data_IF_150836779796
#
_entry.id   IF_150836779796
#
_cell.length_a   1.000
_cell.length_b   1.000
_cell.length_c   1.000
_cell.angle_alpha   90.00
_cell.angle_beta   90.00
_cell.angle_gamma   90.00
#
_symmetry.space_group_name_H-M   'P 1'
#
loop_
_entity.id
_entity.type
_entity.pdbx_description
1 polymer ?
#
# COMPACT_ATOMS: atom_id res chain seq x y z
N UNK A 1 42.30 1.44 25.85
CA UNK A 1 41.12 1.19 24.99
C UNK A 1 40.15 2.11 25.47
N UNK A 2 40.20 3.34 25.19
CA UNK A 2 39.00 4.07 26.13
C UNK A 2 37.17 3.60 25.74
N UNK A 3 36.59 3.68 26.27
CA UNK A 3 35.39 3.40 26.76
C UNK A 3 34.17 4.58 25.43
N UNK A 4 33.47 3.60 24.52
CA UNK A 4 32.67 4.32 23.73
C UNK A 4 32.20 5.31 24.13
N UNK A 5 31.83 5.19 25.33
CA UNK A 5 30.58 6.34 26.15
C UNK A 5 31.69 7.76 26.35
N UNK A 6 33.14 7.26 26.85
CA UNK A 6 33.78 8.98 27.04
C UNK A 6 34.26 9.93 25.87
N UNK A 7 34.37 8.79 24.44
CA UNK A 7 34.61 9.04 23.39
C UNK A 7 33.54 10.24 22.54
N UNK A 8 32.08 9.33 23.05
CA UNK A 8 30.90 10.72 22.55
C UNK A 8 31.17 12.01 23.60
N UNK A 9 31.07 11.55 24.93
CA UNK A 9 31.15 12.95 25.89
C UNK A 9 32.00 14.03 25.16
N UNK A 10 33.31 13.73 24.41
CA UNK A 10 33.76 14.48 24.01
C UNK A 10 33.65 15.18 22.79
N UNK A 11 32.68 14.69 22.22
CA UNK A 11 32.29 14.84 20.73
C UNK A 11 31.07 15.72 20.78
N UNK A 12 30.12 15.76 22.51
CA UNK A 12 28.61 16.25 22.89
C UNK A 12 29.34 18.00 22.83
N UNK A 13 30.83 18.26 23.79
CA UNK A 13 31.62 19.12 24.68
C UNK A 13 31.87 20.46 23.58
N UNK A 14 32.17 19.72 22.03
CA UNK A 14 33.04 20.78 20.82
C UNK A 14 31.84 21.50 20.33
N UNK A 15 30.92 21.26 20.80
CA UNK A 15 29.85 21.90 19.93
C UNK A 15 29.13 23.49 20.45
N UNK A 16 29.55 23.73 21.87
CA UNK A 16 28.87 24.24 22.66
C UNK A 16 29.96 25.08 23.03
N UNK A 17 30.73 26.18 22.36
CA UNK A 17 31.77 27.38 22.46
C UNK A 17 31.02 28.42 21.82
N UNK A 18 30.69 29.43 21.58
CA UNK A 18 29.70 30.64 21.01
C UNK A 18 28.73 31.21 21.68
N UNK A 19 29.11 31.86 23.06
CA UNK A 19 27.93 32.96 23.38
C UNK A 19 26.49 33.42 23.15
N UNK A 20 25.51 33.15 23.90
CA UNK A 20 25.15 34.01 25.06
C UNK A 20 23.91 33.96 25.39
N UNK A 21 24.42 34.07 27.30
CA UNK A 21 23.53 34.27 27.86
C UNK A 21 21.86 34.27 28.34
N UNK A 22 21.62 33.43 29.05
CA UNK A 22 19.81 33.12 29.62
C UNK A 22 19.44 34.11 30.11
N UNK A 23 18.23 34.46 29.43
CA UNK A 23 17.38 35.56 30.03
C UNK A 23 16.66 34.70 31.07
N UNK A 24 16.37 34.76 32.69
CA UNK A 24 15.25 34.51 33.31
C UNK A 24 13.73 34.44 32.97
N UNK A 25 13.01 33.50 33.78
CA UNK A 25 11.49 33.32 33.37
C UNK A 25 10.82 34.21 33.13
N UNK A 26 10.85 35.28 32.48
CA UNK A 26 10.12 36.45 31.74
C UNK A 26 8.72 35.38 31.50
N UNK A 27 7.71 35.55 31.81
CA UNK A 27 5.93 35.68 31.39
C UNK A 27 6.27 35.14 29.90
N UNK A 28 5.57 34.29 29.28
CA UNK A 28 5.00 33.85 27.98
C UNK A 28 3.58 34.87 27.52
N UNK A 29 4.72 36.12 26.60
CA UNK A 29 3.34 37.56 26.31
C UNK A 29 3.31 36.46 25.12
N UNK A 30 1.92 35.66 25.46
CA UNK A 30 1.42 35.01 24.36
C UNK A 30 0.46 35.97 23.31
N UNK A 31 0.91 35.77 21.77
CA UNK A 31 -0.18 36.44 21.47
C UNK A 31 -1.99 37.06 21.85
N UNK A 32 -1.87 38.44 22.81
CA UNK A 32 -3.21 38.20 22.83
C UNK A 32 -4.36 38.24 22.02
N UNK A 33 -4.56 37.97 20.73
CA UNK A 33 -5.92 37.67 20.49
C UNK A 33 -6.89 37.92 21.29
N UNK A 34 -8.15 38.37 20.81
CA UNK A 34 -9.07 39.32 21.68
C UNK A 34 -9.83 38.01 22.29
N UNK A 35 -9.34 38.52 24.06
CA UNK A 35 -9.83 37.44 25.02
C UNK A 35 -11.82 37.47 24.92
N UNK A 36 -12.19 36.10 24.83
CA UNK A 36 -13.49 35.85 24.41
C UNK A 36 -14.17 36.65 25.27
N UNK A 37 -15.37 37.03 24.50
CA UNK A 37 -16.08 37.69 25.47
C UNK A 37 -17.10 37.26 26.43
N UNK A 38 -17.47 36.02 26.67
CA UNK A 38 -17.77 35.06 26.90
C UNK A 38 -16.99 34.51 28.84
N UNK A 39 -15.99 34.12 28.59
CA UNK A 39 -15.21 33.52 29.14
C UNK A 39 -13.82 34.51 29.66
N UNK A 40 -13.88 35.26 28.85
CA UNK A 40 -12.57 36.61 29.39
C UNK A 40 -11.61 36.26 29.83
N UNK A 41 -10.87 34.94 28.49
CA UNK A 41 -9.93 34.29 28.52
C UNK A 41 -9.51 33.23 29.64
N UNK A 42 -10.64 32.36 30.86
CA UNK A 42 -10.53 31.74 31.54
C UNK A 42 -10.90 30.54 31.34
N UNK A 43 -11.68 30.23 29.94
CA UNK A 43 -12.42 28.46 29.39
C UNK A 43 -13.61 28.63 30.08
N UNK A 44 -13.52 28.61 30.97
CA UNK A 44 -14.76 28.32 32.19
C UNK A 44 -15.90 29.39 31.85
N UNK A 45 -16.96 29.24 32.26
CA UNK A 45 -18.45 30.11 33.00
C UNK A 45 -19.02 29.40 34.26
N UNK A 46 -19.42 30.11 35.14
CA UNK A 46 -20.40 29.76 35.85
C UNK A 46 -22.02 29.79 35.83
N UNK A 47 -22.59 29.08 35.90
CA UNK A 47 -24.12 29.41 36.08
C UNK A 47 -24.50 30.83 36.71
N UNK A 48 -25.23 31.04 36.57
CA UNK A 48 -25.88 32.28 37.22
C UNK A 48 -27.63 32.00 37.40
N UNK A 49 -27.15 30.56 38.51
CA UNK A 49 -28.89 30.26 39.02
C UNK A 49 -29.12 31.02 40.05
N UNK A 50 -29.96 30.29 40.51
CA UNK A 50 -30.12 31.34 41.93
C UNK A 50 -29.46 30.30 43.26
N UNK A 51 -29.85 30.71 44.39
CA UNK A 51 -28.75 30.05 45.51
C UNK A 51 -29.76 29.05 46.00
N UNK A 52 -29.76 27.77 45.61
CA UNK A 52 -30.14 26.46 46.12
C UNK A 52 -30.75 25.71 44.78
N UNK A 53 -30.76 26.30 43.51
CA UNK A 53 -30.54 25.32 42.19
C UNK A 53 -29.36 24.34 42.04
N UNK A 54 -29.97 23.23 41.32
CA UNK A 54 -28.30 22.24 41.22
C UNK A 54 -27.41 22.28 40.74
N UNK A 55 -27.75 23.83 40.01
CA UNK A 55 -26.77 23.98 39.06
C UNK A 55 -25.90 25.36 39.39
N UNK A 56 -26.57 25.80 40.77
CA UNK A 56 -25.64 26.95 41.23
C UNK A 56 -24.39 26.62 41.98
N UNK A 57 -23.29 27.94 40.99
CA UNK A 57 -21.77 27.62 41.22
C UNK A 57 -21.22 26.47 40.65
N UNK A 58 -21.81 26.15 39.55
CA UNK A 58 -21.15 24.59 38.93
C UNK A 58 -20.31 25.23 37.65
N UNK A 59 -18.52 25.35 37.83
CA UNK A 59 -18.50 25.51 36.52
C UNK A 59 -18.19 24.80 35.31
N UNK A 60 -19.19 25.17 34.39
CA UNK A 60 -19.56 24.88 32.46
C UNK A 60 -18.16 25.57 31.99
N UNK A 61 -17.36 24.37 30.90
CA UNK A 61 -16.55 24.84 30.32
C UNK A 61 -17.53 25.70 28.96
N UNK A 62 -16.53 26.86 28.82
CA UNK A 62 -17.04 27.99 27.93
C UNK A 62 -16.81 27.31 26.70
N UNK A 63 -18.07 27.97 25.33
CA UNK A 63 -18.31 27.44 24.09
C UNK A 63 -16.40 28.09 23.62
N UNK A 64 -15.79 29.01 23.63
CA UNK A 64 -14.26 29.35 23.35
C UNK A 64 -13.69 28.23 23.95
N UNK A 65 -13.79 27.57 25.07
CA UNK A 65 -12.54 26.08 24.93
C UNK A 65 -13.71 25.19 24.38
N UNK A 66 -14.25 24.61 24.23
CA UNK A 66 -15.30 23.71 23.34
C UNK A 66 -15.40 23.75 21.63
N UNK A 67 -14.68 25.09 21.46
CA UNK A 67 -14.58 25.16 19.63
C UNK A 67 -12.98 25.35 19.81
N UNK A 68 -12.31 25.82 20.33
CA UNK A 68 -10.88 25.58 20.57
C UNK A 68 -10.36 23.59 20.82
N UNK A 69 -11.50 23.20 21.49
CA UNK A 69 -11.18 21.72 21.95
C UNK A 69 -11.51 21.00 20.37
N UNK A 70 -12.59 21.50 20.25
CA UNK A 70 -12.87 20.77 18.71
C UNK A 70 -11.50 20.95 17.70
N UNK A 71 -11.59 22.09 17.05
CA UNK A 71 -10.89 22.40 16.04
C UNK A 71 -9.06 21.92 16.39
N UNK A 72 -8.35 21.69 17.68
CA UNK A 72 -7.75 21.12 17.99
C UNK A 72 -7.52 19.40 17.74
N UNK A 73 -9.12 18.89 18.18
CA UNK A 73 -9.29 17.27 18.09
C UNK A 73 -9.38 17.27 16.41
N UNK A 74 -9.83 18.36 15.53
CA UNK A 74 -10.16 18.16 14.24
C UNK A 74 -8.50 18.16 13.61
N UNK A 75 -8.07 19.06 14.18
CA UNK A 75 -6.24 19.31 13.63
C UNK A 75 -5.77 17.92 14.14
N UNK A 76 -5.47 17.49 14.92
CA UNK A 76 -5.09 16.00 15.19
C UNK A 76 -5.77 14.63 14.70
N UNK A 77 -6.68 15.10 14.51
CA UNK A 77 -7.58 13.97 13.41
C UNK A 77 -7.05 13.91 12.31
N UNK A 78 -6.52 14.86 11.38
CA UNK A 78 -6.62 15.33 10.11
C UNK A 78 -4.61 14.75 10.33
N UNK A 79 -3.91 15.02 11.35
CA UNK A 79 -2.70 14.37 11.36
C UNK A 79 -2.73 13.10 10.87
N UNK A 80 -3.36 12.28 11.47
CA UNK A 80 -3.59 10.77 11.43
C UNK A 80 -4.29 10.23 10.30
N UNK A 81 -5.49 11.30 9.83
CA UNK A 81 -6.24 11.12 8.56
C UNK A 81 -5.13 11.20 7.23
N UNK A 82 -5.24 10.31 6.52
CA UNK A 82 -5.20 10.44 5.37
C UNK A 82 -5.98 11.14 4.16
N UNK A 83 -6.33 12.16 4.90
CA UNK A 83 -7.17 13.21 4.18
C UNK A 83 -6.78 14.20 3.26
N UNK A 84 -5.07 14.86 3.82
CA UNK A 84 -4.49 15.58 3.26
C UNK A 84 -4.20 15.92 1.74
N UNK A 85 -4.32 14.13 1.55
CA UNK A 85 -4.01 13.82 0.19
C UNK A 85 -4.99 13.52 -0.87
N UNK A 86 -6.27 13.61 0.04
CA UNK A 86 -7.94 12.64 -0.64
C UNK A 86 -8.62 14.19 -0.60
N UNK A 87 -8.18 15.00 -0.14
CA UNK A 87 -9.01 16.39 -0.09
C UNK A 87 -10.08 16.78 -1.56
N UNK A 88 -9.03 16.75 -2.78
CA UNK A 88 -9.38 16.71 -3.68
C UNK A 88 -10.01 15.63 -4.37
N UNK A 89 -10.51 14.69 -4.20
CA UNK A 89 -11.55 13.37 -4.41
C UNK A 89 -12.90 14.16 -3.62
N UNK A 90 -14.18 14.68 -4.31
CA UNK A 90 -15.23 15.33 -3.84
C UNK A 90 -16.07 14.28 -5.06
N UNK A 91 -17.34 14.48 -4.65
CA UNK A 91 -18.46 14.28 -5.72
C UNK A 91 -18.90 14.92 -7.12
N UNK A 92 -18.19 16.28 -7.15
CA UNK A 92 -17.65 17.27 -8.00
C UNK A 92 -16.71 16.89 -9.21
N UNK A 93 -15.55 16.15 -8.23
CA UNK A 93 -14.68 15.88 -9.46
C UNK A 93 -14.85 14.37 -9.63
N UNK A 94 -15.89 13.61 -9.69
CA UNK A 94 -16.50 12.60 -9.97
C UNK A 94 -17.51 11.98 -11.14
N UNK A 95 -16.92 11.50 -12.40
CA UNK A 95 -18.15 11.35 -12.92
C UNK A 95 -18.90 10.16 -12.41
N UNK A 96 -20.46 10.33 -12.74
CA UNK A 96 -21.54 9.83 -11.84
C UNK A 96 -21.20 8.12 -12.63
N UNK A 97 -21.16 8.29 -13.69
CA UNK A 97 -21.20 6.85 -14.36
C UNK A 97 -20.00 6.06 -14.07
N UNK A 98 -18.86 6.18 -13.59
CA UNK A 98 -17.53 6.19 -13.32
C UNK A 98 -17.25 6.28 -14.47
N UNK A 99 -15.73 5.99 -14.74
CA UNK A 99 -14.88 5.54 -15.89
C UNK A 99 -14.69 4.05 -16.66
N UNK A 100 -15.45 3.36 -16.51
CA UNK A 100 -15.30 1.87 -17.06
C UNK A 100 -16.33 2.42 -18.24
N UNK A 101 -15.56 1.63 -19.41
CA UNK A 101 -16.74 1.43 -20.52
C UNK A 101 -17.42 0.71 -20.19
N UNK A 102 -17.30 -0.14 -20.14
CA UNK A 102 -18.74 -1.21 -19.72
C UNK A 102 -20.09 -0.79 -18.96
N UNK A 103 -21.02 -0.36 -19.17
CA UNK A 103 -22.59 -0.54 -19.42
C UNK A 103 -22.63 -1.07 -17.99
N UNK A 104 -22.41 -2.55 -17.79
CA UNK A 104 -22.99 -2.92 -16.61
C UNK A 104 -22.56 -2.23 -15.25
N UNK A 105 -20.46 -2.09 -15.56
CA UNK A 105 -19.90 -1.09 -14.53
C UNK A 105 -20.79 -0.14 -14.07
N UNK A 106 -20.99 0.87 -15.23
CA UNK A 106 -21.54 2.02 -14.85
C UNK A 106 -22.85 2.56 -14.34
N UNK A 107 -23.81 1.33 -14.57
CA UNK A 107 -24.29 1.23 -13.55
C UNK A 107 -24.56 0.69 -12.15
N UNK A 108 -24.30 -0.03 -12.14
CA UNK A 108 -23.38 -0.39 -10.55
C UNK A 108 -22.76 0.74 -9.80
N UNK A 109 -21.89 1.63 -10.57
CA UNK A 109 -20.99 2.60 -10.23
C UNK A 109 -22.39 3.33 -9.79
N UNK A 110 -23.09 4.19 -10.93
CA UNK A 110 -23.84 5.32 -10.60
C UNK A 110 -25.02 4.61 -9.26
N UNK A 111 -25.38 3.83 -9.48
CA UNK A 111 -25.89 3.35 -8.39
C UNK A 111 -24.94 3.67 -6.98
N UNK A 112 -24.48 3.22 -6.71
CA UNK A 112 -23.69 3.42 -5.80
C UNK A 112 -23.04 4.85 -5.44
N UNK A 113 -22.47 5.27 -6.69
CA UNK A 113 -22.53 7.28 -6.18
C UNK A 113 -24.01 7.89 -5.91
N UNK A 114 -24.99 7.77 -6.14
CA UNK A 114 -26.33 8.40 -5.46
C UNK A 114 -26.18 8.35 -4.27
N UNK A 115 -26.23 6.30 -3.80
CA UNK A 115 -26.76 6.82 -2.64
C UNK A 115 -25.35 6.88 -1.52
N UNK A 116 -24.19 7.14 -1.72
CA UNK A 116 -23.27 7.24 -1.39
C UNK A 116 -23.32 8.77 -1.11
N UNK A 117 -23.99 9.85 -2.07
CA UNK A 117 -24.13 10.97 -2.06
C UNK A 117 -25.02 11.24 -0.86
N UNK A 118 -26.50 10.37 -0.98
CA UNK A 118 -27.08 10.35 -0.13
C UNK A 118 -26.68 10.68 1.38
N UNK A 119 -25.75 9.22 1.20
CA UNK A 119 -25.43 8.73 2.73
C UNK A 119 -24.60 9.74 3.19
N UNK A 120 -23.83 11.11 2.01
CA UNK A 120 -22.85 11.94 2.76
C UNK A 120 -23.88 13.32 3.33
N UNK A 121 -25.24 13.72 2.91
CA UNK A 121 -26.30 14.00 3.64
C UNK A 121 -26.81 14.52 5.05
N UNK A 122 -26.83 12.75 4.80
CA UNK A 122 -27.07 12.21 6.95
C UNK A 122 -26.51 10.93 6.58
N UNK A 123 -25.21 11.16 7.47
CA UNK A 123 -24.64 9.43 7.66
C UNK A 123 -25.27 9.09 8.87
N UNK A 124 -26.13 7.82 8.48
CA UNK A 124 -26.32 6.77 9.39
C UNK A 124 -26.08 5.34 9.62
N UNK A 125 -25.90 4.71 10.01
CA UNK A 125 -25.79 3.21 10.18
C UNK A 125 -24.37 3.18 9.15
N UNK A 126 -24.09 1.72 8.49
CA UNK A 126 -23.07 1.53 7.93
C UNK A 126 -22.76 1.53 6.32
N UNK A 127 -22.51 2.21 5.72
CA UNK A 127 -21.79 1.53 4.48
C UNK A 127 -20.97 1.00 4.10
N UNK A 128 -21.12 -0.33 2.94
CA UNK A 128 -20.16 -1.24 2.73
C UNK A 128 -19.87 -1.07 1.27
N UNK A 129 -18.81 -0.72 0.82
CA UNK A 129 -18.41 -0.97 -0.36
C UNK A 129 -17.58 -1.76 -0.68
N UNK A 130 -18.63 -2.41 -1.98
CA UNK A 130 -17.42 -4.38 -1.92
C UNK A 130 -17.49 -3.70 -3.68
N UNK A 131 -16.21 -4.74 -3.92
CA UNK A 131 -15.71 -5.07 -5.29
C UNK A 131 -14.54 -5.38 -5.82
N UNK A 132 -14.30 -5.38 -6.96
CA UNK A 132 -12.08 -6.06 -7.36
C UNK A 132 -11.95 -4.30 -6.94
N UNK A 133 -10.27 -4.21 -7.19
CA UNK A 133 -9.89 -3.38 -7.00
C UNK A 133 -10.23 -2.41 -8.44
N UNK A 134 -9.77 -0.91 -7.93
CA UNK A 134 -9.95 -0.08 -8.74
C UNK A 134 -10.90 0.27 -9.43
N UNK A 135 -12.25 -0.24 -9.18
CA UNK A 135 -13.69 -0.09 -9.05
C UNK A 135 -14.56 1.54 -8.85
N UNK A 136 -13.55 2.31 -7.89
CA UNK A 136 -13.68 3.74 -7.37
C UNK A 136 -14.56 3.60 -5.28
N UNK A 137 -14.55 1.92 -5.04
CA UNK A 137 -14.46 2.28 -3.60
C UNK A 137 -14.07 3.05 -3.15
N UNK A 138 -12.75 3.56 -2.34
CA UNK A 138 -11.62 4.57 -2.07
C UNK A 138 -11.92 5.88 -2.10
N UNK A 139 -12.67 5.92 -3.88
CA UNK A 139 -12.73 7.28 -4.30
C UNK A 139 -14.32 8.00 -3.41
N UNK A 140 -15.25 6.84 -3.47
CA UNK A 140 -16.58 7.36 -2.99
C UNK A 140 -16.48 7.55 -1.44
N UNK A 141 -15.76 6.68 -1.13
CA UNK A 141 -15.48 6.76 0.41
C UNK A 141 -14.83 7.73 0.86
N UNK A 142 -13.87 8.76 0.31
CA UNK A 142 -13.41 10.17 0.22
C UNK A 142 -14.04 11.00 -0.35
N UNK A 143 -15.16 10.75 -1.30
CA UNK A 143 -15.96 11.75 -1.36
C UNK A 143 -17.29 12.00 -0.35
N UNK A 144 -17.07 11.28 0.44
CA UNK A 144 -19.00 10.95 1.72
C UNK A 144 -17.27 11.57 2.76
N UNK A 145 -16.41 11.33 2.94
CA UNK A 145 -15.51 11.88 3.68
C UNK A 145 -15.41 13.54 3.63
N UNK A 146 -14.99 13.97 2.70
CA UNK A 146 -15.15 15.31 1.92
C UNK A 146 -16.43 16.23 2.44
N UNK A 147 -17.24 15.89 2.36
CA UNK A 147 -18.63 16.04 1.75
C UNK A 147 -19.02 16.19 3.70
N UNK A 148 -18.49 15.43 4.25
CA UNK A 148 -19.09 15.41 5.91
C UNK A 148 -18.15 16.35 6.08
N UNK A 149 -17.38 16.35 5.93
CA UNK A 149 -16.06 17.61 6.41
C UNK A 149 -16.46 19.17 6.25
N UNK A 150 -16.86 18.80 4.77
CA UNK A 150 -17.94 20.30 4.46
C UNK A 150 -18.68 21.00 5.19
N UNK A 151 -19.80 20.03 6.15
CA UNK A 151 -20.56 20.19 6.70
C UNK A 151 -20.22 20.30 8.48
N UNK A 152 -19.10 20.41 8.66
CA UNK A 152 -18.39 19.96 9.92
C UNK A 152 -18.37 18.72 10.84
N UNK A 153 -18.72 17.72 10.04
CA UNK A 153 -18.62 16.72 10.94
C UNK A 153 -17.60 16.27 10.42
N UNK A 154 -16.87 15.83 11.65
CA UNK A 154 -15.50 14.88 12.05
C UNK A 154 -15.30 13.93 11.51
N UNK A 155 -14.55 13.83 10.25
CA UNK A 155 -14.65 12.22 9.55
C UNK A 155 -12.82 12.02 9.75
N UNK A 156 -12.92 10.55 9.85
CA UNK A 156 -11.25 10.41 9.92
C UNK A 156 -11.57 8.76 8.95
N UNK A 157 -10.50 9.04 7.66
CA UNK A 157 -10.12 8.43 6.58
C UNK A 157 -8.93 7.56 6.79
N UNK A 158 -9.10 6.64 7.06
CA UNK A 158 -7.91 5.34 7.52
C UNK A 158 -7.71 4.31 7.16
N UNK A 159 -6.58 3.86 6.47
CA UNK A 159 -6.27 2.47 5.68
C UNK A 159 -6.53 1.42 6.70
N UNK A 160 -6.98 0.01 6.63
CA UNK A 160 -7.00 -1.11 7.81
C UNK A 160 -5.67 -0.84 8.35
N UNK A 161 -4.40 -1.27 7.13
CA UNK A 161 -3.33 -1.59 7.69
C UNK A 161 -2.35 -0.12 8.57
N UNK A 162 -2.50 1.03 8.33
CA UNK A 162 -2.04 1.91 8.60
C UNK A 162 -2.80 2.02 10.14
N UNK A 163 -4.32 1.92 10.26
CA UNK A 163 -4.58 1.35 11.73
C UNK A 163 -4.08 0.66 12.76
N UNK A 164 -3.58 -0.31 11.80
CA UNK A 164 -3.33 -1.27 12.94
C UNK A 164 -1.76 -1.35 13.31
N UNK A 165 -0.37 -0.65 12.14
CA UNK A 165 0.66 0.03 12.61
C UNK A 165 0.31 1.31 13.14
N UNK A 166 0.07 2.58 13.34
CA UNK A 166 -0.71 3.26 14.23
C UNK A 166 -0.96 2.81 15.68
N UNK A 167 -1.37 1.64 15.39
CA UNK A 167 -1.75 0.72 17.55
C UNK A 167 -1.14 0.32 17.62
N UNK A 168 0.07 -0.80 16.53
CA UNK A 168 1.60 -1.09 17.05
C UNK A 168 2.62 -0.38 17.73
N UNK A 169 2.28 1.20 16.76
CA UNK A 169 3.75 1.58 17.33
C UNK A 169 3.31 2.16 18.23
N UNK A 170 2.04 2.73 18.75
CA UNK A 170 1.76 3.56 20.26
C UNK A 170 2.00 2.59 21.58
N UNK A 171 2.58 0.76 21.07
CA UNK A 171 2.95 -0.11 22.65
C UNK A 171 4.85 0.31 22.27
N UNK A 172 5.11 1.01 21.86
CA UNK A 172 6.73 1.17 21.64
C UNK A 172 6.59 2.18 22.67
N UNK A 173 7.94 2.36 23.71
CA UNK A 173 8.40 2.58 24.99
C UNK A 173 9.20 4.16 24.67
N UNK A 174 8.66 4.92 24.80
CA UNK A 174 8.60 6.44 24.68
C UNK A 174 7.90 6.93 23.26
N UNK A 175 6.36 6.60 23.15
CA UNK A 175 5.32 7.40 22.33
C UNK A 175 5.26 8.50 22.77
N UNK A 176 4.68 9.61 22.05
CA UNK A 176 4.56 10.67 22.57
C UNK A 176 3.06 10.68 22.92
N UNK A 177 2.27 9.46 22.76
CA UNK A 177 0.91 9.29 22.61
C UNK A 177 0.50 7.61 23.09
N UNK A 178 -0.17 7.86 24.12
CA UNK A 178 -0.48 6.55 24.68
C UNK A 178 -1.49 5.51 23.86
N UNK A 179 -1.32 4.59 23.73
CA UNK A 179 -2.07 3.79 22.88
C UNK A 179 -3.74 3.78 22.67
N UNK A 180 -4.14 3.61 24.43
CA UNK A 180 -5.19 4.19 24.82
C UNK A 180 -6.26 5.39 23.71
N UNK A 181 -5.00 6.26 24.05
CA UNK A 181 -5.85 7.52 23.34
C UNK A 181 -6.13 7.83 21.75
N UNK A 182 -5.05 6.70 21.43
CA UNK A 182 -5.37 6.36 20.15
C UNK A 182 -6.41 5.60 19.38
N UNK A 183 -6.83 4.25 20.43
CA UNK A 183 -7.52 3.55 20.35
C UNK A 183 -9.33 4.05 20.56
N UNK A 184 -9.48 4.97 21.83
CA UNK A 184 -10.50 5.84 21.67
C UNK A 184 -11.10 6.43 20.60
N UNK A 185 -10.08 7.19 20.12
CA UNK A 185 -10.30 8.56 19.02
C UNK A 185 -10.85 7.59 17.84
N UNK A 186 -10.41 6.12 17.78
CA UNK A 186 -11.10 5.63 16.34
C UNK A 186 -12.10 5.04 16.89
N UNK A 187 -12.51 4.44 18.18
CA UNK A 187 -13.51 4.29 18.04
C UNK A 187 -15.06 4.87 18.44
N UNK A 188 -14.51 6.10 18.67
CA UNK A 188 -15.29 7.21 19.29
C UNK A 188 -15.80 8.33 17.66
N UNK A 189 -14.81 8.34 17.27
CA UNK A 189 -14.84 9.26 15.65
C UNK A 189 -16.36 9.45 15.18
N UNK A 190 -17.31 10.72 14.90
CA UNK A 190 -18.30 10.92 14.32
C UNK A 190 -18.90 9.71 12.85
N UNK A 191 -17.90 10.27 12.23
CA UNK A 191 -17.56 9.77 10.54
C UNK A 191 -16.02 8.60 10.46
N UNK A 192 -16.35 7.47 10.46
CA UNK A 192 -15.14 6.68 10.40
C UNK A 192 -15.17 5.84 9.22
N UNK A 193 -14.05 5.88 8.21
CA UNK A 193 -13.60 5.57 7.30
C UNK A 193 -12.60 4.30 7.08
N UNK A 194 -13.01 2.74 6.91
CA UNK A 194 -11.54 1.79 7.41
C UNK A 194 -11.88 1.51 5.67
N UNK A 195 -10.80 1.89 5.07
CA UNK A 195 -10.30 1.78 3.65
C UNK A 195 -9.08 0.20 3.54
N UNK A 196 -10.19 -0.65 2.51
CA UNK A 196 -9.26 -2.29 2.46
C UNK A 196 -9.36 -2.62 3.69
N UNK A 197 -10.56 -3.38 4.13
CA UNK A 197 -10.76 -4.09 4.66
C UNK A 197 -10.49 -5.60 4.43
N UNK A 198 -10.22 -6.51 4.88
CA UNK A 198 -9.12 -7.59 4.17
C UNK A 198 -7.71 -8.17 3.66
N UNK A 199 -6.99 -6.24 3.61
CA UNK A 199 -5.83 -6.36 3.01
C UNK A 199 -4.95 -6.66 3.49
N UNK A 200 -4.82 -6.72 5.07
CA UNK A 200 -3.83 -6.86 6.13
C UNK A 200 -3.35 -8.07 6.18
N UNK A 201 -2.55 -8.36 6.62
CA UNK A 201 -1.56 -9.66 7.16
C UNK A 201 -2.62 -10.24 8.73
N UNK A 202 -3.42 -11.24 8.17
CA UNK A 202 -4.63 -11.93 9.18
C UNK A 202 -3.87 -12.96 10.45
N UNK A 203 -3.20 -11.55 11.36
CA UNK A 203 -2.87 -11.60 12.90
C UNK A 203 -3.64 -11.75 13.62
N UNK A 204 -4.04 -13.13 14.63
CA UNK A 204 -5.06 -12.64 15.48
C UNK A 204 -5.43 -11.24 16.25
N UNK A 205 -4.27 -10.73 16.47
CA UNK A 205 -4.03 -9.63 17.14
C UNK A 205 -4.93 -8.75 16.25
N UNK A 206 -4.66 -8.25 14.93
CA UNK A 206 -5.10 -7.73 13.93
C UNK A 206 -7.16 -7.83 14.07
N UNK A 207 -7.20 -8.54 14.08
CA UNK A 207 -8.48 -9.63 13.79
C UNK A 207 -9.19 -9.22 15.21
N UNK A 208 -8.78 -9.41 15.98
CA UNK A 208 -8.87 -8.69 17.68
C UNK A 208 -9.56 -7.14 17.79
N UNK A 209 -8.31 -6.99 17.40
CA UNK A 209 -8.68 -5.28 17.38
C UNK A 209 -9.43 -4.35 16.12
N UNK A 210 -9.94 -5.12 15.03
CA UNK A 210 -10.85 -4.78 14.06
C UNK A 210 -12.09 -5.07 14.71
N UNK A 211 -12.50 -6.01 15.19
CA UNK A 211 -13.56 -6.77 15.77
C UNK A 211 -13.79 -5.86 16.78
N UNK A 212 -13.06 -5.29 18.01
CA UNK A 212 -13.32 -4.16 18.89
C UNK A 212 -14.06 -2.69 18.62
N UNK A 213 -13.37 -2.26 17.43
CA UNK A 213 -13.80 -1.33 17.25
C UNK A 213 -14.81 -1.12 16.75
N UNK A 214 -15.15 -2.54 15.27
CA UNK A 214 -16.52 -2.35 14.92
C UNK A 214 -17.51 -3.00 15.19
N UNK A 215 -17.38 -3.43 16.81
CA UNK A 215 -18.30 -4.30 17.56
C UNK A 215 -18.17 -2.93 18.85
N UNK A 216 -18.03 -1.86 18.81
CA UNK A 216 -18.40 -0.98 19.81
C UNK A 216 -18.93 0.06 18.83
N UNK A 217 -18.73 0.32 17.53
CA UNK A 217 -19.42 1.17 16.49
C UNK A 217 -20.92 0.63 16.57
N UNK A 218 -20.90 -0.24 16.21
CA UNK A 218 -22.19 -1.50 15.67
C UNK A 218 -23.42 -1.22 17.50
N UNK A 219 -22.76 -0.93 18.44
CA UNK A 219 -23.53 -0.83 19.68
C UNK A 219 -23.77 0.95 19.65
N UNK A 220 -23.13 1.78 19.49
CA UNK A 220 -23.26 3.21 19.37
C UNK A 220 -23.85 4.04 18.12
N UNK A 221 -24.04 2.70 17.76
CA UNK A 221 -24.94 3.62 16.19
C UNK A 221 -23.83 3.93 15.56
N UNK A 222 -22.68 4.37 15.27
CA UNK A 222 -21.56 5.26 14.74
C UNK A 222 -21.58 5.37 13.31
N UNK A 223 -21.97 5.93 12.35
CA UNK A 223 -21.87 6.29 11.32
C UNK A 223 -20.32 5.09 10.69
N UNK A 224 -20.07 4.87 9.77
CA UNK A 224 -19.17 3.89 9.66
C UNK A 224 -19.18 3.25 7.96
N UNK A 225 -18.03 3.59 7.11
CA UNK A 225 -17.97 3.31 6.08
C UNK A 225 -17.01 2.19 5.74
N UNK A 226 -16.82 1.53 5.11
CA UNK A 226 -15.81 0.53 5.35
C UNK A 226 -15.85 -0.14 3.33
N UNK A 227 -14.63 -0.12 2.79
CA UNK A 227 -14.50 -0.58 1.62
C UNK A 227 -13.80 -2.12 1.40
N UNK A 228 -13.92 -3.10 0.74
CA UNK A 228 -13.34 -4.00 0.48
C UNK A 228 -13.33 -4.88 -0.65
N UNK A 229 -12.23 -5.22 -1.07
CA UNK A 229 -12.12 -6.37 -2.16
C UNK A 229 -12.37 -7.45 -2.03
N UNK A 230 -12.23 -8.34 -0.76
CA UNK A 230 -12.54 -9.82 -0.69
C UNK A 230 -13.84 -9.51 -0.62
N UNK A 231 -14.32 -11.40 -1.13
CA UNK A 231 -15.75 -11.64 -0.75
C UNK A 231 -15.89 -11.66 0.75
N UNK A 232 -16.74 -11.20 1.17
CA UNK A 232 -17.65 -11.20 2.35
C UNK A 232 -17.76 -12.35 3.26
N UNK A 233 -17.28 -13.61 2.35
CA UNK A 233 -17.66 -15.17 3.01
C UNK A 233 -16.21 -15.51 3.26
N UNK A 234 -15.16 -15.05 3.19
CA UNK A 234 -13.93 -15.01 3.58
C UNK A 234 -13.60 -14.43 4.75
N UNK A 235 -14.45 -13.33 5.31
CA UNK A 235 -14.18 -12.76 6.49
C UNK A 235 -14.59 -13.58 7.34
N UNK A 236 -13.83 -13.65 8.93
CA UNK A 236 -14.53 -13.97 9.94
C UNK A 236 -15.77 -13.44 10.37
N UNK A 237 -16.67 -14.85 11.05
CA UNK A 237 -17.94 -15.40 10.86
C UNK A 237 -18.86 -13.75 11.83
N UNK A 238 -17.91 -13.61 12.52
CA UNK A 238 -18.03 -12.47 14.20
C UNK A 238 -18.07 -11.10 13.24
N UNK A 239 -17.12 -10.62 12.03
CA UNK A 239 -17.46 -9.41 11.20
C UNK A 239 -18.26 -9.38 10.27
N UNK A 240 -18.73 -10.70 9.80
CA UNK A 240 -19.45 -11.01 8.73
C UNK A 240 -20.38 -10.82 8.77
N UNK A 241 -20.74 -11.56 9.94
CA UNK A 241 -22.58 -11.51 10.58
C UNK A 241 -22.41 -9.79 10.78
N UNK A 242 -21.85 -9.16 11.36
CA UNK A 242 -22.47 -7.74 11.31
C UNK A 242 -22.43 -6.65 10.07
N UNK A 243 -21.95 -7.24 9.02
CA UNK A 243 -21.87 -6.42 8.09
C UNK A 243 -22.61 -6.72 7.09
N UNK A 244 -23.22 -8.01 6.98
CA UNK A 244 -24.15 -8.35 6.60
C UNK A 244 -25.36 -8.22 6.93
N UNK A 245 -26.10 -7.71 8.80
CA UNK A 245 -26.83 -7.05 9.12
C UNK A 245 -27.61 -5.88 8.05
N UNK A 246 -28.52 -5.97 8.12
CA UNK A 246 -29.16 -4.92 6.89
C UNK A 246 -29.88 -4.02 7.53
N UNK A 247 -30.04 -4.13 8.80
CA UNK A 247 -30.65 -2.82 9.53
C UNK A 247 -29.57 -1.82 10.25
N UNK A 248 -28.41 -2.50 10.23
CA UNK A 248 -26.84 -2.16 10.43
C UNK A 248 -25.99 -1.59 8.72
N UNK A 249 -26.20 -2.27 7.93
CA UNK A 249 -25.28 -1.72 6.94
C UNK A 249 -25.82 -1.97 5.83
N UNK A 250 -25.58 -1.25 4.76
CA UNK A 250 -25.91 -1.21 3.30
C UNK A 250 -24.73 -1.49 2.59
N UNK A 251 -24.83 -2.26 1.65
CA UNK A 251 -23.85 -2.68 0.83
C UNK A 251 -24.08 -2.28 -0.46
N UNK A 252 -23.03 -2.37 -0.98
CA UNK A 252 -22.97 -1.17 -2.56
C UNK A 252 -22.05 -2.09 -3.23
N UNK A 253 -22.52 -3.21 -3.55
CA UNK A 253 -21.73 -4.26 -4.81
C UNK A 253 -20.90 -3.18 -6.33
N UNK A 254 -19.68 -2.65 -6.54
CA UNK A 254 -19.24 -1.99 -7.65
C UNK A 254 -18.81 -3.38 -8.78
N UNK A 255 -18.82 -4.54 -8.50
CA UNK A 255 -18.54 -5.10 -9.27
C UNK A 255 -17.05 -5.82 -9.92
N UNK A 256 -17.01 -6.86 -10.25
CA UNK A 256 -15.80 -6.99 -10.71
C UNK A 256 -14.97 -5.93 -12.06
N UNK A 257 -14.06 -5.87 -12.32
CA UNK A 257 -13.13 -4.87 -13.26
C UNK A 257 -12.82 -5.47 -14.11
N UNK A 258 -13.46 -5.47 -15.44
CA UNK A 258 -12.69 -6.27 -16.28
C UNK A 258 -11.42 -6.86 -16.74
N UNK A 259 -10.61 -7.93 -16.77
CA UNK A 259 -8.92 -7.63 -16.85
C UNK A 259 -8.64 -7.07 -18.02
N UNK A 260 -8.08 -5.97 -17.95
CA UNK A 260 -7.39 -4.97 -19.22
C UNK A 260 -7.29 -3.42 -18.77
N UNK A 261 -8.22 -2.71 -17.75
CA UNK A 261 -8.24 -1.42 -18.10
C UNK A 261 -7.07 -0.91 -16.17
N UNK A 262 -6.08 -1.27 -16.66
CA UNK A 262 -4.79 -0.59 -15.61
C UNK A 262 -3.50 -0.31 -16.07
N UNK A 263 -3.20 0.77 -16.11
CA UNK A 263 -1.89 1.31 -16.89
C UNK A 263 -1.01 -0.12 -17.23
N UNK A 264 -0.06 -0.18 -18.22
CA UNK A 264 1.29 -0.59 -18.59
C UNK A 264 2.19 -1.08 -17.86
N UNK A 265 2.16 -1.66 -16.30
CA UNK A 265 3.03 -1.77 -15.63
C UNK A 265 2.51 -3.24 -15.68
N UNK A 266 3.06 -4.80 -15.48
CA UNK A 266 2.74 -6.39 -15.54
C UNK A 266 2.67 -6.54 -17.30
N UNK A 267 1.75 -5.82 -17.37
CA UNK A 267 1.50 -6.08 -19.40
C UNK A 267 2.77 -6.54 -20.34
N UNK A 268 3.18 -7.10 -20.85
CA UNK A 268 4.37 -7.83 -21.68
C UNK A 268 3.89 -6.02 -23.13
N UNK A 269 4.85 -5.32 -23.14
CA UNK A 269 5.18 -4.49 -24.26
C UNK A 269 4.70 -4.98 -25.89
N UNK A 270 3.77 -5.02 -26.54
CA UNK A 270 3.74 -5.16 -27.99
C UNK A 270 4.99 -5.82 -28.91
N UNK A 271 6.05 -4.75 -28.58
CA UNK A 271 7.20 -4.79 -29.59
C UNK A 271 7.92 -6.13 -28.66
N UNK A 272 8.37 -6.19 -27.50
CA UNK A 272 8.77 -7.73 -27.08
C UNK A 272 8.18 -8.95 -26.81
N UNK A 273 7.09 -8.71 -27.00
CA UNK A 273 6.21 -10.13 -27.35
C UNK A 273 6.00 -10.13 -29.25
N UNK A 274 6.35 -9.47 -30.02
CA UNK A 274 6.58 -9.53 -30.89
C UNK A 274 7.84 -10.14 -31.28
N UNK A 275 9.36 -9.80 -30.48
CA UNK A 275 10.76 -9.68 -30.84
C UNK A 275 11.08 -10.84 -30.11
N UNK A 276 10.64 -11.51 -28.76
CA UNK A 276 11.44 -12.17 -27.94
C UNK A 276 10.37 -13.40 -27.58
N UNK A 277 10.24 -14.38 -28.96
CA UNK A 277 9.60 -15.67 -29.05
C UNK A 277 10.97 -16.59 -29.03
N UNK A 278 10.45 -18.08 -28.40
CA UNK A 278 11.05 -19.43 -28.28
C UNK A 278 11.68 -19.58 -30.01
N UNK A 279 11.30 -18.68 -30.94
CA UNK A 279 11.57 -19.14 -32.42
C UNK A 279 12.78 -18.25 -33.04
N UNK A 280 12.38 -16.91 -32.08
CA UNK A 280 13.75 -15.91 -32.25
C UNK A 280 14.97 -15.41 -31.12
N UNK A 281 14.88 -16.93 -30.09
CA UNK A 281 16.18 -16.92 -29.51
C UNK A 281 16.82 -18.24 -30.38
N UNK A 282 18.35 -17.51 -30.43
CA UNK A 282 19.56 -18.07 -31.07
C UNK A 282 20.76 -18.80 -30.59
N UNK A 283 20.11 -20.15 -30.06
CA UNK A 283 20.84 -20.78 -29.18
C UNK A 283 22.43 -20.78 -29.60
N UNK A 284 23.18 -20.15 -30.98
CA UNK A 284 24.31 -20.50 -30.93
C UNK A 284 25.47 -18.93 -30.48
N UNK A 285 24.51 -17.99 -29.72
CA UNK A 285 24.83 -17.39 -29.56
C UNK A 285 25.77 -16.20 -29.95
N UNK A 286 26.74 -14.94 -29.44
CA UNK A 286 27.63 -14.13 -30.12
C UNK A 286 28.88 -14.72 -29.99
N UNK A 287 29.29 -15.77 -30.74
CA UNK A 287 30.55 -16.52 -31.12
C UNK A 287 30.83 -17.69 -29.85
N UNK A 288 29.48 -17.87 -28.98
CA UNK A 288 30.10 -18.93 -28.21
C UNK A 288 30.68 -20.08 -28.02
N UNK A 289 30.98 -20.67 -27.83
CA UNK A 289 31.87 -22.03 -27.43
C UNK A 289 31.02 -23.08 -27.35
N UNK A 290 31.65 -23.93 -27.57
CA UNK A 290 30.08 -25.55 -27.48
C UNK A 290 29.84 -25.52 -26.21
N UNK A 291 30.56 -25.36 -25.17
CA UNK A 291 30.24 -25.99 -23.85
C UNK A 291 28.73 -24.47 -23.60
N UNK A 292 29.21 -23.83 -23.73
CA UNK A 292 28.64 -22.38 -23.82
C UNK A 292 27.15 -22.43 -24.78
N UNK A 293 26.98 -22.87 -25.55
CA UNK A 293 25.91 -23.37 -26.40
C UNK A 293 24.83 -24.47 -25.86
N UNK A 294 25.62 -25.32 -25.26
CA UNK A 294 24.86 -26.46 -24.49
C UNK A 294 24.58 -25.84 -23.05
N UNK A 295 24.46 -24.98 -23.12
CA UNK A 295 24.13 -24.11 -21.54
C UNK A 295 22.71 -23.15 -21.94
N UNK A 296 22.72 -22.77 -23.31
CA UNK A 296 21.84 -21.97 -24.26
C UNK A 296 20.57 -22.94 -24.65
N UNK A 297 21.35 -24.54 -25.10
CA UNK A 297 20.33 -24.95 -25.48
C UNK A 297 19.86 -25.84 -24.64
N UNK A 298 20.55 -26.14 -23.11
CA UNK A 298 19.58 -26.43 -22.04
C UNK A 298 18.54 -25.52 -21.54
N UNK A 299 18.93 -24.20 -21.22
CA UNK A 299 18.16 -23.33 -20.82
C UNK A 299 16.72 -22.99 -21.99
N UNK A 300 17.04 -22.95 -23.29
CA UNK A 300 15.63 -23.00 -23.86
C UNK A 300 15.20 -24.41 -23.72
N UNK A 301 15.73 -25.38 -23.71
CA UNK A 301 14.19 -26.45 -23.21
C UNK A 301 13.89 -26.56 -21.92
N UNK A 302 14.22 -26.33 -21.14
CA UNK A 302 13.84 -26.06 -19.72
C UNK A 302 12.74 -25.27 -19.78
N UNK A 303 13.07 -23.89 -20.58
CA UNK A 303 12.08 -22.84 -20.24
C UNK A 303 10.83 -23.51 -21.36
N UNK A 304 10.84 -23.93 -22.31
CA UNK A 304 9.93 -24.80 -22.71
C UNK A 304 9.31 -25.60 -22.34
N UNK A 305 9.98 -26.17 -21.71
CA UNK A 305 9.10 -27.33 -20.82
C UNK A 305 8.16 -26.73 -19.11
N UNK A 306 8.97 -25.63 -18.82
CA UNK A 306 8.01 -24.66 -18.24
C UNK A 306 6.76 -24.10 -18.64
N UNK A 307 7.22 -23.71 -20.00
CA UNK A 307 6.08 -22.95 -20.71
C UNK A 307 5.19 -23.83 -21.29
N UNK A 308 4.87 -24.99 -20.68
CA UNK A 308 4.01 -26.25 -21.29
C UNK A 308 3.45 -26.28 -19.79
N UNK A 309 3.79 -26.65 -18.70
CA UNK A 309 3.26 -27.07 -17.52
C UNK A 309 3.88 -26.39 -16.54
N UNK A 310 3.87 -25.13 -16.05
CA UNK A 310 4.58 -24.07 -15.24
C UNK A 310 3.74 -24.87 -13.61
N UNK A 311 5.14 -25.25 -13.29
CA UNK A 311 5.12 -25.81 -11.99
C UNK A 311 6.50 -25.17 -11.17
N UNK A 312 6.32 -24.78 -10.12
CA UNK A 312 7.12 -24.58 -8.64
C UNK A 312 7.85 -22.83 -9.54
N UNK A 313 9.21 -23.40 -9.52
CA UNK A 313 10.05 -21.23 -9.77
C UNK A 313 10.98 -21.79 -10.88
N UNK A 314 11.20 -21.13 -11.64
CA UNK A 314 12.29 -21.11 -12.62
C UNK A 314 13.07 -19.74 -12.77
N UNK A 315 14.54 -19.77 -12.05
CA UNK A 315 15.42 -19.16 -11.84
C UNK A 315 16.58 -19.25 -13.44
N UNK A 316 16.55 -17.88 -13.62
CA UNK A 316 17.11 -17.74 -14.90
C UNK A 316 18.75 -16.95 -14.32
N UNK A 317 19.95 -17.49 -14.47
CA UNK A 317 21.26 -17.04 -13.87
C UNK A 317 22.09 -16.83 -14.71
N UNK A 318 22.75 -15.36 -14.78
CA UNK A 318 23.78 -15.23 -15.51
C UNK A 318 23.89 -13.54 -15.76
N UNK A 319 25.10 -13.24 -16.34
CA UNK A 319 25.06 -11.63 -16.84
C UNK A 319 24.19 -11.45 -17.48
N UNK A 320 24.68 -9.79 -17.46
CA UNK A 320 23.93 -9.14 -18.39
C UNK A 320 23.97 -9.48 -19.96
N UNK A 321 22.66 -9.13 -20.83
CA UNK A 321 23.08 -9.51 -22.04
C UNK A 321 23.03 -11.11 -22.70
N UNK A 322 23.04 -12.15 -22.15
CA UNK A 322 23.07 -13.50 -21.89
C UNK A 322 21.56 -13.91 -22.59
N UNK A 323 20.35 -13.40 -22.60
CA UNK A 323 19.07 -13.69 -23.28
C UNK A 323 17.92 -14.32 -22.12
N UNK A 324 18.72 -13.87 -21.05
CA UNK A 324 17.42 -14.24 -19.60
C UNK A 324 16.28 -13.54 -19.81
N UNK A 325 16.08 -12.65 -19.56
CA UNK A 325 14.74 -11.88 -20.20
C UNK A 325 13.89 -12.23 -21.44
N UNK A 326 14.94 -12.96 -22.51
CA UNK A 326 14.37 -13.16 -23.55
C UNK A 326 13.21 -14.31 -23.41
N UNK A 327 13.91 -15.23 -22.69
CA UNK A 327 13.16 -16.33 -22.46
C UNK A 327 12.32 -16.51 -21.40
N UNK A 328 12.81 -15.30 -20.30
CA UNK A 328 11.49 -15.22 -19.27
C UNK A 328 9.65 -14.71 -20.16
N UNK A 329 9.85 -13.40 -20.85
CA UNK A 329 9.18 -13.13 -22.16
C UNK A 329 8.71 -14.25 -22.86
N UNK A 330 9.60 -15.01 -24.03
CA UNK A 330 9.22 -16.55 -24.68
C UNK A 330 8.31 -17.43 -23.60
N UNK A 331 8.63 -17.40 -22.50
CA UNK A 331 7.30 -18.37 -21.57
C UNK A 331 6.13 -17.54 -21.12
N UNK A 332 6.38 -16.37 -21.27
CA UNK A 332 5.16 -15.32 -21.07
C UNK A 332 4.18 -15.24 -21.98
N UNK A 333 4.63 -15.27 -23.16
CA UNK A 333 3.76 -15.09 -24.37
C UNK A 333 3.44 -16.30 -24.84
N UNK A 334 3.80 -17.78 -24.52
CA UNK A 334 3.07 -18.57 -24.63
C UNK A 334 1.96 -18.87 -24.14
N UNK A 335 2.27 -18.37 -22.67
CA UNK A 335 1.06 -18.64 -21.72
C UNK A 335 -0.06 -17.70 -21.77
N UNK A 336 0.13 -16.02 -22.22
CA UNK A 336 -0.90 -15.83 -22.36
C UNK A 336 -1.56 -15.93 -23.75
N UNK A 337 -0.55 -16.78 -25.07
CA UNK A 337 -2.01 -16.99 -26.03
C UNK A 337 -2.85 -18.38 -25.50
N UNK A 338 -2.84 -18.95 -24.66
CA UNK A 338 -3.47 -20.09 -23.89
C UNK A 338 -4.34 -19.63 -22.90
N UNK A 339 -4.58 -18.07 -22.73
CA UNK A 339 -5.29 -17.44 -21.85
C UNK A 339 -5.18 -17.42 -20.67
N UNK A 340 -3.82 -17.95 -20.26
CA UNK A 340 -3.22 -17.96 -18.65
C UNK A 340 -2.96 -15.93 -18.84
N UNK A 341 -3.68 -15.75 -16.84
CA UNK A 341 -2.80 -14.34 -16.78
C UNK A 341 -1.45 -14.53 -16.42
N UNK A 342 -0.58 -13.55 -17.10
CA UNK A 342 0.79 -13.17 -17.13
C UNK A 342 1.21 -11.71 -15.95
N UNK A 343 1.91 -11.77 -15.09
CA UNK A 343 2.01 -10.34 -14.55
C UNK A 343 3.80 -10.32 -14.99
N UNK A 344 4.24 -9.42 -16.29
CA UNK A 344 5.70 -9.16 -15.98
C UNK A 344 6.40 -7.86 -15.33
N UNK A 345 7.09 -8.76 -14.46
CA UNK A 345 7.70 -6.65 -13.83
C UNK A 345 9.35 -6.59 -13.47
N UNK A 346 9.64 -5.70 -14.36
CA UNK A 346 10.99 -5.38 -13.70
C UNK A 346 11.22 -5.31 -12.48
N UNK A 347 12.00 -5.78 -11.97
CA UNK A 347 11.94 -5.41 -10.70
C UNK A 347 12.09 -3.92 -10.09
N UNK A 348 13.40 -3.29 -9.98
CA UNK A 348 13.30 -1.93 -10.27
C UNK A 348 12.06 -0.82 -10.31
N UNK A 349 11.65 -0.64 -11.66
CA UNK A 349 10.10 -0.49 -12.20
C UNK A 349 8.85 -0.80 -10.93
N UNK A 350 8.85 -1.82 -10.99
CA UNK A 350 7.97 -2.61 -9.53
C UNK A 350 8.03 -1.60 -8.59
N UNK A 351 9.62 -2.00 -8.13
CA UNK A 351 9.62 -1.38 -6.47
C UNK A 351 9.54 0.01 -6.56
N UNK A 352 9.78 0.60 -7.81
CA UNK A 352 9.63 2.08 -8.19
C UNK A 352 8.14 2.79 -8.56
N UNK A 353 7.63 1.97 -9.30
CA UNK A 353 6.24 2.23 -8.96
C UNK A 353 5.28 2.00 -7.81
N UNK A 354 5.52 0.53 -7.06
CA UNK A 354 5.22 0.45 -5.29
C UNK A 354 5.32 1.59 -4.91
N UNK A 355 6.44 2.31 -5.07
CA UNK A 355 6.73 3.42 -4.24
C UNK A 355 6.00 4.28 -4.79
N UNK A 356 6.12 4.70 -5.76
CA UNK A 356 5.10 6.06 -6.74
C UNK A 356 3.52 6.12 -6.07
N UNK A 357 3.44 4.20 -6.11
CA UNK A 357 1.78 4.19 -5.22
C UNK A 357 1.93 4.97 -3.97
N UNK A 358 2.67 5.24 -3.22
CA UNK A 358 2.93 6.17 -1.96
C UNK A 358 2.85 7.76 -2.69
N UNK A 359 2.89 7.82 -3.55
CA UNK A 359 2.84 9.20 -3.77
C UNK A 359 1.46 9.94 -4.13
N UNK A 360 0.79 11.08 -4.13
CA UNK A 360 -0.07 11.72 -3.30
C UNK A 360 -1.33 11.74 -4.47
N UNK A 361 -0.12 11.36 -6.34
CA UNK A 361 -0.89 11.38 -7.57
C UNK A 361 -1.72 10.05 -7.70
N UNK A 362 -1.35 9.05 -7.57
CA UNK A 362 -1.28 7.68 -8.12
C UNK A 362 -3.12 7.53 -7.58
N UNK A 363 -3.62 6.85 -8.99
CA UNK A 363 -4.79 6.69 -9.08
C UNK A 363 -4.63 5.35 -9.23
N UNK A 364 -3.99 4.45 -8.69
CA UNK A 364 -4.09 3.13 -8.15
C UNK A 364 -3.96 2.84 -6.53
N UNK A 365 -4.35 2.33 -5.76
CA UNK A 365 -4.29 2.06 -4.08
C UNK A 365 -2.37 1.39 -4.13
N UNK A 366 -1.62 1.56 -3.86
CA UNK A 366 -0.66 0.35 -3.62
C UNK A 366 -0.84 -1.06 -3.01
N UNK A 367 -1.67 -1.10 -2.25
CA UNK A 367 -2.13 -2.26 -1.52
C UNK A 367 -2.86 -3.54 -2.56
N UNK A 368 -3.90 -2.81 -3.78
CA UNK A 368 -4.53 -3.70 -4.97
C UNK A 368 -3.18 -4.35 -5.38
N UNK A 369 -1.94 -3.64 -6.04
CA UNK A 369 -1.54 -3.87 -7.33
C UNK A 369 -0.14 -5.00 -6.28
N UNK A 370 0.05 -4.61 -5.04
CA UNK A 370 0.78 -5.85 -4.25
C UNK A 370 0.45 -7.05 -4.57
N UNK A 371 -1.09 -7.12 -3.83
CA UNK A 371 -1.91 -8.27 -3.68
C UNK A 371 -1.61 -9.25 -4.97
N UNK A 372 -2.21 -8.45 -6.25
CA UNK A 372 -1.91 -8.98 -7.69
C UNK A 372 -1.31 -9.40 -8.28
N UNK A 373 0.29 -8.76 -7.98
CA UNK A 373 1.13 -9.91 -8.12
C UNK A 373 1.38 -10.86 -7.06
N UNK A 374 1.30 -10.70 -6.14
CA UNK A 374 1.01 -11.60 -4.99
C UNK A 374 0.74 -12.82 -5.65
N UNK A 375 -0.54 -13.09 -6.00
CA UNK A 375 -1.82 -13.75 -6.15
C UNK A 375 -1.70 -14.57 -7.46
N UNK A 376 -1.09 -13.73 -8.88
CA UNK A 376 -1.62 -13.57 -9.89
C UNK A 376 -0.47 -15.47 -10.27
N UNK A 377 -1.52 -16.01 -11.93
CA UNK A 377 -1.13 -17.28 -11.88
C UNK A 377 0.15 -17.74 -12.22
N UNK A 378 1.08 -16.34 -13.12
CA UNK A 378 2.60 -16.32 -13.74
C UNK A 378 2.68 -15.23 -13.61
N UNK A 379 3.94 -15.14 -12.46
CA UNK A 379 4.98 -13.69 -11.97
C UNK A 379 6.48 -13.76 -12.68
N UNK A 380 6.23 -13.11 -13.40
CA UNK A 380 7.71 -12.87 -14.30
C UNK A 380 8.64 -11.77 -13.04
N UNK A 381 9.82 -12.05 -12.59
CA UNK A 381 10.47 -11.01 -11.67
C UNK A 381 11.76 -10.60 -12.87
N UNK A 382 11.46 -9.91 -13.60
CA UNK A 382 13.17 -9.70 -14.36
C UNK A 382 13.77 -8.31 -13.52
N UNK A 383 15.18 -9.04 -13.55
CA UNK A 383 16.51 -8.33 -13.33
C UNK A 383 16.49 -8.04 -11.42
N UNK A 384 15.76 -9.38 -10.93
CA UNK A 384 16.01 -8.93 -9.42
C UNK A 384 17.53 -9.24 -9.07
N UNK A 385 18.18 -8.32 -7.53
CA UNK A 385 19.27 -7.44 -7.50
C UNK A 385 19.86 -6.44 -7.97
N UNK A 386 18.94 -5.90 -8.75
CA UNK A 386 19.61 -4.89 -9.88
C UNK A 386 19.11 -3.58 -9.31
N UNK A 387 17.78 -4.04 -7.77
CA UNK A 387 17.42 -2.45 -7.27
C UNK A 387 18.34 -2.04 -6.10
N UNK A 388 17.96 -0.77 -5.66
CA UNK A 388 18.58 -0.49 -4.76
C UNK A 388 18.06 -0.90 -3.23
N UNK A 389 18.74 -1.33 -2.74
CA UNK A 389 19.37 -2.38 -1.51
C UNK A 389 18.85 -1.21 -0.38
N UNK A 390 17.16 -0.92 -0.62
CA UNK A 390 17.23 -0.29 0.96
C UNK A 390 16.00 -0.83 1.24
N UNK A 391 16.00 -1.11 2.65
CA UNK A 391 15.55 -2.13 3.70
C UNK A 391 14.03 -2.08 3.28
N UNK A 392 12.84 -1.24 2.79
CA UNK A 392 11.85 -1.38 2.26
C UNK A 392 11.72 -2.35 0.91
N UNK A 393 12.99 -1.94 -0.04
CA UNK A 393 12.31 -2.79 -0.86
C UNK A 393 12.60 -4.43 -0.65
N UNK A 394 13.79 -4.54 0.23
CA UNK A 394 13.90 -5.71 0.59
C UNK A 394 13.08 -6.36 1.38
N UNK A 395 12.16 -5.86 2.54
CA UNK A 395 10.90 -5.91 3.15
C UNK A 395 9.83 -6.56 1.97
N UNK A 396 9.55 -5.63 1.06
CA UNK A 396 8.35 -5.82 -0.06
C UNK A 396 8.67 -7.26 -0.69
N UNK A 397 10.13 -7.62 -1.54
CA UNK A 397 10.63 -8.23 -2.21
C UNK A 397 10.39 -9.71 -1.81
N UNK A 398 10.67 -9.47 -0.16
CA UNK A 398 10.58 -10.97 0.90
C UNK A 398 9.21 -11.04 1.05
N UNK A 399 8.22 -9.75 1.04
CA UNK A 399 6.22 -10.47 1.20
C UNK A 399 5.97 -10.93 -0.27
N UNK A 400 6.60 -10.48 -1.47
CA UNK A 400 6.30 -11.33 -2.84
C UNK A 400 6.63 -12.89 -2.51
N UNK A 401 8.01 -13.02 -2.06
CA UNK A 401 8.92 -14.19 -2.66
C UNK A 401 7.98 -15.12 -1.42
N UNK A 402 7.80 -15.05 -0.08
CA UNK A 402 7.62 -16.02 0.69
C UNK A 402 5.98 -16.39 0.47
N UNK A 403 5.12 -15.67 -0.34
CA UNK A 403 3.49 -15.57 -0.31
C UNK A 403 3.85 -16.67 -1.49
N UNK A 404 4.45 -16.27 -2.81
CA UNK A 404 4.32 -17.08 -3.57
C UNK A 404 5.65 -18.40 -3.60
N UNK A 405 6.05 -18.73 -2.36
CA UNK A 405 6.60 -19.60 -2.49
C UNK A 405 5.59 -20.90 -1.34
N UNK A 406 5.28 -19.85 -0.49
CA UNK A 406 4.53 -21.07 0.41
C UNK A 406 2.99 -21.44 -0.40
N UNK A 407 2.95 -20.55 -1.03
CA UNK A 407 1.56 -20.91 -2.28
C UNK A 407 1.56 -21.51 -3.54
N UNK A 408 3.27 -22.30 -3.77
CA UNK A 408 3.55 -22.69 -4.61
C UNK A 408 3.20 -21.94 -6.19
N UNK A 409 2.86 -21.03 -6.35
CA UNK A 409 2.48 -20.16 -7.12
C UNK A 409 3.57 -19.88 -7.86
N UNK A 410 3.28 -20.51 -9.49
CA UNK A 410 4.42 -20.31 -10.75
C UNK A 410 5.51 -19.03 -10.63
N UNK A 411 6.43 -19.01 -11.06
CA UNK A 411 7.25 -17.57 -10.63
C UNK A 411 8.27 -18.05 -11.38
N UNK A 412 8.33 -17.04 -12.21
CA UNK A 412 10.26 -17.12 -12.92
C UNK A 412 10.75 -15.85 -12.82
N UNK A 413 12.14 -16.06 -12.55
CA UNK A 413 13.01 -14.85 -11.67
C UNK A 413 14.09 -14.70 -12.45
N UNK A 414 14.71 -13.46 -13.77
CA UNK A 414 16.22 -13.62 -14.00
C UNK A 414 16.81 -12.32 -12.91
N UNK A 415 17.72 -13.38 -12.39
CA UNK A 415 19.03 -12.54 -11.73
C UNK A 415 20.56 -12.86 -12.56
N UNK A 416 20.96 -12.09 -12.42
CA UNK A 416 22.71 -11.89 -12.58
C UNK A 416 23.30 -12.72 -11.34
N UNK A 417 22.86 -12.58 -9.87
CA UNK A 417 23.68 -13.43 -8.77
C UNK A 417 22.47 -13.82 -7.79
N UNK A 418 22.52 -14.96 -7.67
CA UNK A 418 21.69 -15.51 -6.03
C UNK A 418 22.63 -15.28 -4.84
N UNK A 419 21.57 -14.65 -3.93
CA UNK A 419 21.98 -14.19 -3.05
C UNK A 419 22.47 -15.07 -1.78
N UNK A 420 23.70 -14.99 -1.55
CA UNK A 420 24.66 -16.09 -1.07
C UNK A 420 24.47 -16.18 0.80
N UNK A 421 23.69 -14.90 1.19
CA UNK A 421 23.68 -15.04 2.19
C UNK A 421 22.45 -16.03 3.07
N UNK A 422 22.93 -17.03 3.57
CA UNK A 422 21.85 -18.07 3.78
C UNK A 422 20.96 -17.31 5.12
N UNK A 423 21.53 -16.16 6.00
CA UNK A 423 20.45 -15.88 6.81
C UNK A 423 19.44 -14.69 6.29
N UNK A 424 19.27 -14.38 5.11
CA UNK A 424 18.42 -13.80 4.24
C UNK A 424 17.39 -14.68 3.77
N UNK A 425 15.77 -14.49 4.21
CA UNK A 425 15.26 -15.33 3.84
C UNK A 425 14.40 -15.49 2.72
N UNK A 426 14.57 -14.23 1.64
CA UNK A 426 14.98 -14.13 0.41
C UNK A 426 15.34 -15.64 -0.45
N UNK A 427 16.94 -15.57 -0.11
CA UNK A 427 18.01 -16.29 -0.48
C UNK A 427 17.53 -17.33 -0.19
N UNK A 428 16.99 -18.27 1.41
CA UNK A 428 16.43 -19.57 1.87
C UNK A 428 15.45 -20.22 0.81
N UNK A 429 14.43 -19.34 0.18
CA UNK A 429 13.39 -19.53 -0.90
C UNK A 429 13.89 -19.92 -2.05
N UNK A 430 14.78 -18.99 -2.50
CA UNK A 430 15.52 -19.00 -3.70
C UNK A 430 16.09 -20.05 -4.19
N UNK A 431 16.56 -21.04 -3.15
CA UNK A 431 17.72 -21.96 -2.99
C UNK A 431 16.75 -23.01 -2.45
N UNK A 432 15.50 -23.51 -2.46
CA UNK A 432 14.87 -24.62 -1.97
C UNK A 432 15.18 -25.19 -3.58
N UNK A 433 15.47 -26.32 -3.43
CA UNK A 433 15.19 -27.27 -4.50
C UNK A 433 14.08 -28.12 -4.95
N UNK A 434 13.22 -28.23 -3.86
CA UNK A 434 11.62 -29.24 -3.94
C UNK A 434 11.05 -28.15 -5.14
N UNK A 435 11.27 -26.46 -4.79
CA UNK A 435 10.79 -25.69 -5.57
C UNK A 435 10.68 -24.60 -6.85
N UNK A 436 12.55 -24.61 -6.73
CA UNK A 436 12.85 -23.89 -7.74
C UNK A 436 14.17 -24.33 -8.51
N UNK A 437 13.80 -24.77 -9.92
CA UNK A 437 14.63 -24.71 -10.65
C UNK A 437 15.94 -23.60 -10.91
N UNK A 438 17.05 -23.49 -10.88
CA UNK A 438 17.54 -23.03 -11.24
C UNK A 438 18.72 -23.04 -12.76
N UNK A 439 18.80 -22.16 -13.41
CA UNK A 439 19.39 -22.44 -14.94
C UNK A 439 20.38 -21.20 -14.90
N UNK A 440 21.95 -21.76 -15.18
CA UNK A 440 22.72 -21.24 -15.33
C UNK A 440 22.79 -20.77 -17.08
N UNK A 441 22.49 -19.65 -17.32
CA UNK A 441 23.74 -19.37 -18.42
C UNK A 441 24.46 -18.42 -18.57
N UNK A 442 25.93 -19.33 -19.13
CA UNK A 442 26.91 -18.60 -19.09
C UNK A 442 27.74 -18.18 -20.73
N UNK A 443 26.73 -18.12 -21.57
CA UNK A 443 27.26 -17.78 -22.87
C UNK A 443 27.63 -16.04 -22.72
N UNK A 444 27.98 -15.59 -23.76
CA UNK A 444 28.80 -14.26 -23.94
C UNK A 444 27.79 -13.34 -23.97
N UNK A 445 28.11 -11.94 -24.25
CA UNK A 445 27.07 -10.75 -24.32
C UNK A 445 26.22 -11.17 -25.81
N UNK A 446 25.43 -10.94 -26.07
CA UNK A 446 24.73 -10.48 -27.33
C UNK A 446 24.74 -9.22 -27.70
N UNK A 447 24.94 -8.26 -27.03
CA UNK A 447 25.20 -6.71 -27.86
C UNK A 447 26.47 -6.53 -27.99
N UNK A 448 27.42 -7.10 -27.46
CA UNK A 448 28.69 -7.02 -27.17
C UNK A 448 29.39 -6.80 -29.07
N UNK A 449 28.89 -6.94 -30.03
CA UNK A 449 29.82 -6.60 -31.50
C UNK A 449 30.02 -5.29 -31.85
N UNK A 450 30.39 -4.53 -31.13
CA UNK A 450 30.85 -3.42 -31.42
C UNK A 450 32.52 -3.01 -31.16
N UNK A 451 33.84 -3.42 -31.77
CA UNK A 451 34.48 -2.69 -31.59
C UNK A 451 35.40 -3.53 -33.05
N UNK A 452 34.34 -2.72 -34.54
CA UNK A 452 35.46 -2.90 -35.62
C UNK A 452 36.52 -1.76 -34.96
N UNK A 453 37.85 -2.40 -34.72
CA UNK A 453 39.37 -1.71 -35.22
C UNK A 453 39.21 -1.51 -37.17
N UNK A 454 38.65 -0.09 -37.38
CA UNK A 454 39.03 -0.21 -39.01
C UNK A 454 40.90 0.28 -39.07
N UNK A 455 40.94 -0.60 -39.88
CA UNK A 455 42.81 -0.39 -39.94
C UNK A 455 42.50 1.42 -40.71
N UNK A 456 43.53 1.80 -39.96
CA UNK A 456 44.19 3.06 -40.20
C UNK A 456 44.69 2.89 -41.74
N UNK A 457 44.04 2.97 -43.27
CA UNK A 457 44.74 3.12 -44.35
C UNK A 457 45.41 4.88 -43.75
N UNK A 458 46.61 4.50 -44.96
CA UNK A 458 47.27 5.36 -45.25
C UNK A 458 46.97 7.02 -45.51
N UNK A 459 47.93 7.75 -44.50
CA UNK A 459 48.55 9.04 -45.68
C UNK A 459 49.76 8.58 -46.06
#
# INVERSE_FOLDING_TARGET
>A
MESLGDILKRLVQRSTSAATASPSPQEAQGEEGPACPICRGTGWVRSAAEVGHPDFGKARPCRCQQDAGQAQRLARLQRYSNMGLLTRLTFQGTEPTGRSPDPEAQRRFGAAYEVAREYAEDPKGWLLLTGSSGTGKTHLAAAVANRCMERSIPALLITVPDLLDHLRAAFAPGAEISYDETFEQVKNVPMLILDGLGTHSSTPWAEEKLYQVLNHRSIALLPTIITTSLDLSRLEERLRTRLEDPRLCRVLDLGQRAPGELGAIGELEPEMRARMTFATFDVRGNRATPSERQTLEAALRIARSFAKDPDGWLVLLGETGRGKTHLAVAIANERLQVGQPVYFANVPELLDHLRSTFSPESRVTYDSRFEEVKRIPLLVLDDLGAETTTPWAREKLYQIIVHRHNARLPTIITTRKLPDDPADPIASRMNDPKVVAIVAIRAPDYRSSTQRHRPRQGA
#
